data_IF_052988511574
#
_entry.id   IF_052988511574
#
_cell.length_a   1.000
_cell.length_b   1.000
_cell.length_c   1.000
_cell.angle_alpha   90.00
_cell.angle_beta   90.00
_cell.angle_gamma   90.00
#
_symmetry.space_group_name_H-M   'P 1'
#
loop_
_entity.id
_entity.type
_entity.pdbx_description
1 polymer ?
#
# COMPACT_ATOMS: atom_id res chain seq x y z
N UNK A 1 12.86 13.46 10.92
CA UNK A 1 12.06 12.50 11.26
C UNK A 1 12.27 10.85 10.77
N UNK A 2 12.14 9.76 11.49
CA UNK A 2 12.90 8.41 10.79
C UNK A 2 11.96 7.81 10.01
N UNK A 3 10.28 8.19 9.69
CA UNK A 3 9.72 7.80 8.44
C UNK A 3 9.87 8.21 7.52
N UNK A 4 10.45 9.53 6.82
CA UNK A 4 10.59 10.47 6.24
C UNK A 4 11.59 9.70 5.20
N UNK A 5 13.05 9.95 6.46
CA UNK A 5 14.32 9.34 6.07
C UNK A 5 14.02 7.90 5.59
N UNK A 6 13.54 6.93 6.24
CA UNK A 6 13.02 5.56 6.02
C UNK A 6 12.13 5.38 4.24
N UNK A 7 11.29 5.96 4.25
CA UNK A 7 10.76 6.20 3.15
C UNK A 7 11.39 6.77 1.61
N UNK A 8 12.27 7.88 1.83
CA UNK A 8 13.19 8.07 0.92
C UNK A 8 14.66 7.27 0.84
N UNK A 9 14.46 6.34 1.72
CA UNK A 9 15.46 5.32 1.28
C UNK A 9 14.95 4.64 0.27
N UNK A 10 14.09 3.77 0.78
CA UNK A 10 13.00 3.07 0.21
C UNK A 10 12.99 3.05 -1.14
N UNK A 11 12.00 4.46 -1.70
CA UNK A 11 11.90 4.88 -2.53
C UNK A 11 12.56 5.21 -4.37
N UNK A 12 14.30 5.83 -3.35
CA UNK A 12 15.72 5.92 -3.97
C UNK A 12 16.11 4.22 -4.77
N UNK A 13 16.08 3.27 -3.53
CA UNK A 13 16.03 1.95 -3.55
C UNK A 13 15.33 1.08 -4.33
N UNK A 14 14.21 1.58 -5.02
CA UNK A 14 12.98 0.91 -6.03
C UNK A 14 13.45 1.98 -7.28
N UNK A 15 14.21 2.90 -7.23
CA UNK A 15 14.55 3.45 -8.75
C UNK A 15 15.64 4.58 -8.73
N UNK A 16 17.00 3.70 -9.34
CA UNK A 16 18.07 4.69 -8.89
C UNK A 16 18.25 5.92 -9.32
N UNK A 17 17.94 6.52 -10.23
CA UNK A 17 17.42 7.54 -10.96
C UNK A 17 16.81 8.76 -10.18
N UNK A 18 16.39 8.46 -8.91
CA UNK A 18 15.81 9.42 -7.73
C UNK A 18 17.19 9.47 -7.54
N UNK A 19 17.91 10.68 -7.82
CA UNK A 19 18.55 11.26 -6.47
C UNK A 19 18.22 11.86 -5.44
N UNK A 20 18.52 11.82 -3.83
CA UNK A 20 17.97 12.16 -3.18
C UNK A 20 19.05 13.05 -2.52
N UNK A 21 19.95 13.03 -2.47
CA UNK A 21 20.80 13.70 -2.02
C UNK A 21 21.28 15.42 -1.95
N UNK A 22 20.42 16.18 -2.74
CA UNK A 22 20.15 17.31 -2.64
C UNK A 22 18.79 17.61 -1.52
N UNK A 23 18.40 17.14 -0.91
CA UNK A 23 17.11 16.72 -0.23
C UNK A 23 16.35 16.76 -0.67
N UNK A 24 14.94 17.23 0.24
CA UNK A 24 13.39 17.66 -0.27
C UNK A 24 13.40 18.91 -0.41
N UNK A 25 12.40 19.40 -1.58
CA UNK A 25 11.86 20.66 -1.31
C UNK A 25 10.75 20.74 -0.69
N UNK A 26 10.56 21.90 -0.43
CA UNK A 26 9.16 22.43 0.42
C UNK A 26 7.81 21.66 0.22
N UNK A 27 7.85 21.31 -1.45
CA UNK A 27 6.31 20.61 -2.44
C UNK A 27 6.30 19.17 -1.87
N UNK A 28 7.96 18.55 -2.08
CA UNK A 28 8.11 17.14 -1.85
C UNK A 28 7.79 16.45 -0.36
N UNK A 29 8.41 17.48 0.66
CA UNK A 29 7.81 17.23 1.92
C UNK A 29 7.01 17.26 2.71
N UNK A 30 6.03 18.07 1.49
CA UNK A 30 4.29 18.41 2.03
C UNK A 30 3.99 17.24 1.86
N UNK A 31 4.01 16.79 0.29
CA UNK A 31 3.43 15.64 -0.09
C UNK A 31 4.03 14.15 0.57
N UNK A 32 4.91 14.28 0.82
CA UNK A 32 5.14 12.84 1.72
C UNK A 32 4.55 13.28 3.33
N UNK A 33 4.15 14.11 3.67
CA UNK A 33 4.08 14.30 5.24
C UNK A 33 2.54 13.92 4.93
N UNK A 34 1.81 14.81 3.86
CA UNK A 34 0.08 14.53 3.83
C UNK A 34 -0.17 13.32 3.68
N UNK A 35 0.64 12.48 2.66
CA UNK A 35 0.73 10.88 2.43
C UNK A 35 0.68 10.10 4.10
N UNK A 36 1.67 10.88 4.70
CA UNK A 36 1.88 9.90 6.33
C UNK A 36 1.02 10.17 7.16
N UNK A 37 0.21 11.31 6.96
CA UNK A 37 -0.70 11.90 7.94
C UNK A 37 -2.51 11.30 7.64
N UNK A 38 -2.49 11.07 6.31
CA UNK A 38 -3.68 10.65 5.82
C UNK A 38 -3.88 9.35 6.54
N UNK A 39 -2.63 8.88 5.72
CA UNK A 39 -2.50 7.52 5.73
C UNK A 39 -2.84 7.09 7.43
N UNK A 40 -2.34 8.18 8.39
CA UNK A 40 -2.62 7.50 10.07
C UNK A 40 -3.53 8.32 10.27
N UNK A 41 -4.75 8.80 9.73
CA UNK A 41 -5.61 9.24 9.66
C UNK A 41 -6.88 8.33 9.33
N UNK A 42 -6.56 7.47 8.26
CA UNK A 42 -7.29 6.34 7.99
C UNK A 42 -7.29 5.03 8.69
N UNK A 43 -6.08 5.04 9.77
CA UNK A 43 -5.63 4.07 10.61
C UNK A 43 -6.65 4.05 11.65
N UNK A 44 -6.72 5.62 12.03
CA UNK A 44 -7.43 6.02 13.29
C UNK A 44 -9.11 5.69 13.33
N UNK A 45 -9.31 6.00 11.86
CA UNK A 45 -11.35 5.83 11.38
C UNK A 45 -11.60 4.28 11.07
N UNK A 46 -10.30 3.27 10.99
CA UNK A 46 -11.09 1.95 9.93
C UNK A 46 -9.96 1.05 11.32
N UNK A 47 -9.05 1.57 11.59
CA UNK A 47 -7.88 0.29 12.11
C UNK A 47 -8.65 -0.06 13.81
N UNK A 48 -8.04 -1.27 14.19
CA UNK A 48 -8.08 -1.90 15.35
C UNK A 48 -8.31 -1.30 16.76
N UNK A 49 -7.35 0.11 16.35
CA UNK A 49 -7.49 0.83 18.00
C UNK A 49 -8.43 1.53 17.84
N UNK A 50 -9.37 1.80 17.11
CA UNK A 50 -10.77 2.52 17.30
C UNK A 50 -11.82 1.84 17.40
N UNK A 51 -11.89 0.58 17.64
CA UNK A 51 -13.24 -0.26 18.25
C UNK A 51 -13.51 -0.54 19.66
N UNK A 52 -14.50 -0.29 20.20
CA UNK A 52 -15.01 -0.48 21.47
C UNK A 52 -14.86 -1.94 21.44
N UNK A 53 -14.64 -2.88 22.93
CA UNK A 53 -14.30 -3.82 23.33
C UNK A 53 -15.50 -4.48 22.99
N UNK A 54 -16.32 -4.07 23.32
CA UNK A 54 -18.01 -4.62 23.59
C UNK A 54 -19.12 -5.13 22.72
N UNK A 55 -18.66 -4.35 20.86
CA UNK A 55 -19.88 -4.22 20.17
C UNK A 55 -19.17 -5.04 18.79
N UNK A 56 -19.85 -5.98 18.33
CA UNK A 56 -19.73 -6.63 17.27
C UNK A 56 -19.77 -5.25 15.80
N UNK A 57 -18.70 -4.62 16.10
CA UNK A 57 -19.12 -2.87 15.24
C UNK A 57 -19.29 -3.73 14.08
N UNK A 58 -20.28 -3.07 12.75
CA UNK A 58 -19.98 -3.92 12.00
C UNK A 58 -18.80 -3.26 10.85
N UNK A 59 -18.45 -4.64 10.69
CA UNK A 59 -17.22 -4.28 9.46
C UNK A 59 -17.50 -3.35 8.21
N UNK A 60 -16.57 -2.33 8.32
CA UNK A 60 -16.99 -1.21 7.20
C UNK A 60 -16.86 -1.91 6.06
N UNK A 61 -17.22 -1.89 5.38
CA UNK A 61 -17.36 -2.19 3.87
C UNK A 61 -16.08 -1.53 3.06
N UNK A 62 -15.15 -2.25 2.34
CA UNK A 62 -14.46 -1.23 1.34
C UNK A 62 -15.23 -0.35 0.61
N UNK A 63 -16.05 -0.39 0.12
CA UNK A 63 -17.07 0.37 -0.60
C UNK A 63 -17.12 1.93 0.11
N UNK A 64 -17.31 1.48 1.46
CA UNK A 64 -17.56 2.49 2.66
C UNK A 64 -16.48 3.43 3.10
N UNK A 65 -15.24 2.59 3.17
CA UNK A 65 -14.20 3.20 3.21
C UNK A 65 -13.31 4.23 2.58
N UNK A 66 -13.62 3.65 0.83
CA UNK A 66 -13.76 4.43 0.07
C UNK A 66 -14.01 5.57 -0.11
N UNK A 67 -15.78 5.91 0.13
CA UNK A 67 -16.55 6.88 0.09
C UNK A 67 -16.27 7.95 1.36
N UNK A 68 -16.05 7.49 2.37
CA UNK A 68 -16.53 7.82 3.29
C UNK A 68 -14.51 8.68 3.83
N UNK A 69 -13.67 8.01 2.37
CA UNK A 69 -12.29 8.80 3.09
C UNK A 69 -11.54 8.75 2.04
N UNK A 70 -11.30 7.91 1.43
CA UNK A 70 -9.76 8.05 -0.01
C UNK A 70 -10.39 8.66 -0.78
N UNK A 71 -12.18 8.30 -1.50
CA UNK A 71 -12.85 8.85 -2.37
C UNK A 71 -13.13 10.67 -2.36
N UNK A 72 -12.76 11.14 -1.12
CA UNK A 72 -12.89 12.74 -0.89
C UNK A 72 -11.79 13.44 -1.36
N UNK A 73 -10.42 12.94 -1.21
CA UNK A 73 -8.98 13.61 -1.94
C UNK A 73 -9.02 13.75 -3.50
N UNK A 74 -7.98 14.22 -3.92
CA UNK A 74 -7.89 14.55 -5.22
C UNK A 74 -7.69 13.45 -5.63
N UNK A 75 -7.17 12.17 -6.49
CA UNK A 75 -7.10 10.78 -7.02
C UNK A 75 -5.27 11.11 -6.89
N UNK A 76 -4.76 12.08 -7.46
CA UNK A 76 -2.96 12.04 -6.95
C UNK A 76 -2.97 12.03 -5.27
N UNK A 77 -3.43 12.57 -4.43
CA UNK A 77 -3.49 12.44 -3.18
C UNK A 77 -3.60 11.53 -2.85
N UNK A 78 -5.01 11.15 -3.15
CA UNK A 78 -5.77 8.98 -2.79
C UNK A 78 -4.08 8.63 -2.89
N UNK A 79 -3.30 8.38 -4.16
CA UNK A 79 -1.90 7.82 -4.55
C UNK A 79 -1.06 7.90 -3.78
N UNK A 80 -0.82 9.14 -2.98
CA UNK A 80 0.42 9.62 -2.05
C UNK A 80 0.30 8.65 -0.66
N UNK A 81 -1.41 8.58 -0.15
CA UNK A 81 -1.68 7.53 0.95
C UNK A 81 -1.17 6.55 0.85
N UNK A 82 -1.43 5.27 -0.74
CA UNK A 82 -1.16 4.32 -1.31
C UNK A 82 0.01 4.15 -1.53
N UNK A 83 1.17 5.30 -1.67
CA UNK A 83 2.44 5.20 -1.64
C UNK A 83 2.89 4.42 -0.48
N UNK A 84 2.18 5.46 0.96
CA UNK A 84 2.56 5.15 1.79
C UNK A 84 2.45 4.49 2.85
N UNK A 85 1.16 3.91 2.17
CA UNK A 85 0.57 2.53 2.56
C UNK A 85 1.30 0.77 1.95
N UNK A 86 2.42 1.53 0.36
CA UNK A 86 2.92 0.23 -0.07
C UNK A 86 4.70 0.09 0.64
N UNK A 87 4.83 1.40 1.38
CA UNK A 87 6.25 1.76 2.18
C UNK A 87 6.01 1.15 3.44
N UNK A 88 4.70 1.14 3.99
CA UNK A 88 4.09 0.34 5.40
C UNK A 88 4.05 -1.01 5.15
N UNK A 89 3.53 -1.58 4.39
CA UNK A 89 3.95 -2.81 3.69
C UNK A 89 4.85 -3.79 3.72
N UNK A 90 6.28 -3.05 3.05
CA UNK A 90 7.53 -2.95 2.63
C UNK A 90 7.64 -3.20 4.49
N UNK A 91 7.97 -2.26 5.10
CA UNK A 91 8.23 -2.16 5.87
C UNK A 91 8.07 -3.48 7.39
N UNK A 92 7.01 -3.85 7.45
CA UNK A 92 6.01 -4.47 8.03
C UNK A 92 6.54 -6.35 7.46
N UNK A 93 6.87 -6.28 6.13
CA UNK A 93 7.49 -7.67 5.36
C UNK A 93 9.06 -7.83 6.29
N UNK A 94 9.58 -6.68 5.83
CA UNK A 94 10.87 -6.93 6.83
C UNK A 94 11.16 -7.36 7.91
N UNK A 95 10.35 -6.52 8.89
CA UNK A 95 10.03 -6.54 9.99
C UNK A 95 9.61 -8.49 10.51
N UNK A 96 8.41 -8.49 9.73
CA UNK A 96 7.91 -9.49 10.28
C UNK A 96 8.67 -10.96 9.57
N UNK A 97 9.45 -10.64 8.88
CA UNK A 97 10.45 -12.37 8.01
C UNK A 97 11.35 -12.41 8.86
N UNK A 98 11.47 -11.43 9.93
CA UNK A 98 12.48 -11.87 10.96
C UNK A 98 12.31 -12.18 12.75
N UNK A 99 11.06 -11.76 12.48
CA UNK A 99 10.38 -12.08 13.81
C UNK A 99 9.07 -12.87 13.89
N UNK A 100 8.67 -13.61 12.37
CA UNK A 100 7.49 -14.32 12.49
C UNK A 100 7.30 -15.67 13.41
N UNK A 101 8.51 -16.24 13.41
CA UNK A 101 8.46 -17.85 14.06
C UNK A 101 8.56 -17.80 15.46
N UNK A 102 9.01 -16.42 15.69
CA UNK A 102 9.78 -16.11 17.56
C UNK A 102 8.13 -15.59 18.37
N UNK A 103 7.23 -14.96 17.35
CA UNK A 103 6.28 -14.49 17.36
C UNK A 103 4.82 -15.54 18.13
N UNK A 104 4.81 -16.43 16.84
CA UNK A 104 3.57 -17.96 16.52
C UNK A 104 4.42 -18.82 17.75
N UNK A 105 5.82 -18.72 18.24
CA UNK A 105 5.82 -19.32 19.33
C UNK A 105 5.64 -18.86 20.62
N UNK A 106 5.85 -17.62 20.53
CA UNK A 106 5.29 -17.05 22.00
C UNK A 106 4.07 -16.79 21.80
N UNK A 107 3.10 -16.69 21.51
CA UNK A 107 1.78 -16.30 21.17
C UNK A 107 0.66 -17.60 21.02
N UNK A 108 0.15 -17.98 21.43
CA UNK A 108 -0.40 -19.28 21.48
C UNK A 108 -2.12 -18.90 21.62
N UNK A 109 -2.57 -17.85 20.70
CA UNK A 109 -3.45 -17.02 20.31
C UNK A 109 -3.38 -17.19 18.62
N UNK A 110 -2.55 -17.04 18.32
CA UNK A 110 -2.20 -16.52 16.96
C UNK A 110 -2.16 -18.47 16.21
N UNK A 111 -1.77 -19.44 17.00
CA UNK A 111 -1.53 -20.20 17.09
C UNK A 111 -2.77 -21.70 17.10
N UNK A 112 -4.32 -20.62 17.58
CA UNK A 112 -5.91 -21.63 17.47
C UNK A 112 -6.26 -21.73 16.01
N UNK A 113 -5.40 -20.69 15.03
CA UNK A 113 -5.68 -20.74 13.58
C UNK A 113 -5.07 -20.84 12.75
N UNK A 114 -3.59 -21.42 12.99
CA UNK A 114 -2.18 -22.15 13.09
C UNK A 114 -3.26 -23.55 12.94
N UNK A 115 -3.22 -23.97 11.61
CA UNK A 115 -3.58 -25.60 12.52
C UNK A 115 -2.24 -26.43 13.55
N UNK A 116 -2.58 -27.32 14.18
CA UNK A 116 -1.15 -27.29 14.74
C UNK A 116 -0.51 -28.32 14.51
N UNK A 117 -1.23 -28.96 12.93
CA UNK A 117 0.42 -29.34 11.70
C UNK A 117 1.14 -28.27 11.19
N UNK A 118 1.19 -27.23 11.65
CA UNK A 118 1.76 -26.07 11.12
C UNK A 118 3.08 -25.91 11.72
N UNK A 119 2.72 -25.89 13.04
CA UNK A 119 3.87 -25.93 14.40
C UNK A 119 4.69 -27.43 14.80
N UNK A 120 3.71 -28.27 14.79
CA UNK A 120 4.50 -30.14 14.09
C UNK A 120 5.56 -30.48 13.12
N UNK A 121 4.76 -29.68 12.17
CA UNK A 121 5.57 -29.23 10.82
C UNK A 121 6.64 -28.22 10.50
N UNK A 122 6.48 -27.32 11.56
CA UNK A 122 7.65 -26.48 11.57
C UNK A 122 9.12 -27.25 11.93
N UNK A 123 8.35 -27.84 13.52
CA UNK A 123 9.32 -28.79 13.81
C UNK A 123 10.31 -30.06 13.36
N UNK A 124 8.94 -30.80 12.20
CA UNK A 124 9.40 -31.94 11.61
C UNK A 124 10.21 -31.36 10.30
N UNK A 125 10.53 -30.37 9.82
CA UNK A 125 10.99 -29.60 8.52
C UNK A 125 11.72 -29.40 9.32
N UNK A 126 12.81 -29.29 10.38
CA UNK A 126 13.85 -28.83 11.36
C UNK A 126 14.64 -30.14 11.42
N UNK A 127 13.96 -31.31 11.31
CA UNK A 127 14.10 -32.62 11.96
C UNK A 127 14.61 -33.43 10.43
N UNK A 128 13.92 -33.12 9.59
CA UNK A 128 13.73 -34.00 8.31
C UNK A 128 13.54 -33.62 6.78
N UNK A 129 14.59 -33.23 6.51
CA UNK A 129 14.53 -32.52 4.90
C UNK A 129 14.13 -32.76 3.75
N UNK A 130 13.67 -34.27 3.85
CA UNK A 130 13.79 -35.30 2.77
C UNK A 130 12.35 -35.72 2.14
N UNK A 131 11.62 -35.35 3.58
CA UNK A 131 10.19 -36.02 2.94
C UNK A 131 9.03 -35.13 2.80
N UNK A 132 8.68 -35.00 1.33
CA UNK A 132 8.13 -34.24 0.68
C UNK A 132 7.25 -34.70 -0.46
N UNK A 133 5.55 -34.77 -0.12
CA UNK A 133 3.97 -34.38 -1.50
C UNK A 133 4.56 -33.14 -1.74
N UNK A 134 4.71 -33.02 -3.02
CA UNK A 134 4.09 -31.34 -3.57
C UNK A 134 2.79 -30.99 -3.58
N UNK A 135 1.91 -31.56 -3.12
CA UNK A 135 0.85 -31.10 -3.12
C UNK A 135 0.54 -30.40 -1.79
N UNK A 136 0.71 -31.04 -0.55
CA UNK A 136 0.70 -30.46 0.86
C UNK A 136 1.71 -29.53 0.97
N UNK A 137 3.01 -29.20 0.29
CA UNK A 137 3.71 -28.51 0.18
C UNK A 137 3.05 -26.77 -0.23
N UNK A 138 2.27 -27.15 -1.68
CA UNK A 138 1.48 -25.61 -2.26
C UNK A 138 0.14 -25.36 -1.40
N UNK A 139 -0.46 -26.58 -0.52
CA UNK A 139 -1.50 -25.69 0.06
C UNK A 139 -0.78 -25.60 1.38
N UNK A 140 0.04 -25.99 2.24
CA UNK A 140 0.67 -24.97 3.30
C UNK A 140 1.24 -23.93 3.11
N UNK A 141 2.03 -23.51 2.03
CA UNK A 141 2.53 -22.31 1.83
C UNK A 141 1.55 -21.49 1.93
N UNK A 142 0.30 -21.79 1.20
CA UNK A 142 -0.40 -20.65 0.85
C UNK A 142 -1.49 -20.54 1.84
N UNK A 143 -2.24 -21.24 2.36
CA UNK A 143 -2.52 -20.97 4.13
C UNK A 143 -1.04 -20.30 5.00
N UNK A 144 0.13 -20.13 5.20
CA UNK A 144 0.71 -19.56 5.59
C UNK A 144 0.76 -17.80 4.62
N UNK A 145 0.23 -17.75 4.11
CA UNK A 145 0.41 -16.44 3.26
C UNK A 145 -0.42 -15.97 3.38
N UNK A 146 -1.65 -16.38 3.41
CA UNK A 146 -3.29 -15.97 3.89
C UNK A 146 -3.11 -15.72 5.52
N UNK A 147 -2.66 -16.30 6.24
CA UNK A 147 -2.47 -15.96 8.03
C UNK A 147 -1.48 -15.14 8.03
N UNK A 148 -0.69 -15.20 7.28
CA UNK A 148 0.59 -13.71 7.19
C UNK A 148 -0.37 -12.34 6.86
N UNK A 149 -0.93 -12.47 5.51
CA UNK A 149 -1.38 -11.26 5.26
C UNK A 149 -2.58 -10.69 6.12
N UNK A 150 -3.35 -11.56 6.85
CA UNK A 150 -4.40 -11.16 7.92
C UNK A 150 -3.56 -10.46 9.01
N UNK A 151 -2.44 -11.11 9.48
CA UNK A 151 -1.88 -10.02 10.62
C UNK A 151 -1.14 -9.10 10.03
N UNK A 152 -0.06 -8.98 9.36
CA UNK A 152 0.19 -7.93 8.48
C UNK A 152 -0.22 -6.35 8.37
N UNK A 153 -1.81 -6.81 7.89
CA UNK A 153 -2.42 -6.13 7.63
C UNK A 153 -3.39 -5.54 9.28
N UNK A 154 -3.61 -6.48 10.16
CA UNK A 154 -3.69 -5.62 11.56
C UNK A 154 -2.82 -5.11 11.78
N UNK A 155 -1.42 -5.15 11.80
CA UNK A 155 -0.22 -4.46 12.58
C UNK A 155 -0.08 -3.27 11.86
N UNK A 156 -0.17 -3.01 10.37
CA UNK A 156 -0.45 -2.20 9.28
C UNK A 156 -1.84 -1.09 9.86
N UNK A 157 -3.12 -1.58 10.17
CA UNK A 157 -3.99 -1.15 10.83
C UNK A 157 -3.96 -0.01 12.19
N UNK A 158 -3.13 -0.73 12.68
CA UNK A 158 -2.31 0.04 14.13
C UNK A 158 -2.03 1.42 14.03
N UNK A 159 -1.23 1.90 12.75
CA UNK A 159 -0.96 3.59 12.40
C UNK A 159 0.64 3.54 12.77
N UNK A 160 1.15 4.15 12.15
CA UNK A 160 2.05 4.76 12.13
C UNK A 160 3.27 4.82 13.34
N UNK A 161 2.89 5.22 14.36
CA UNK A 161 3.01 5.11 15.95
C UNK A 161 3.86 3.88 16.14
N UNK A 162 3.03 2.22 16.05
CA UNK A 162 3.70 0.82 16.17
C UNK A 162 4.64 0.94 15.38
N UNK A 163 4.50 1.40 14.19
CA UNK A 163 5.71 0.82 13.15
C UNK A 163 6.90 1.17 13.94
N UNK A 164 7.13 3.03 13.85
CA UNK A 164 8.06 3.69 14.32
C UNK A 164 8.26 3.27 16.05
N UNK A 165 7.88 2.71 16.92
CA UNK A 165 8.35 1.53 18.22
C UNK A 165 9.11 0.33 17.72
N UNK A 166 8.45 -0.41 16.55
CA UNK A 166 9.54 -1.21 16.08
C UNK A 166 10.34 -0.74 15.87
N UNK A 167 10.95 0.42 14.91
CA UNK A 167 11.99 1.05 14.36
C UNK A 167 13.16 1.23 14.97
N UNK A 168 12.33 1.21 16.75
CA UNK A 168 13.20 1.79 17.56
C UNK A 168 13.88 0.98 18.65
N UNK A 169 13.31 -0.38 18.14
CA UNK A 169 13.57 -1.71 19.29
C UNK A 169 15.42 -1.46 19.15
N UNK A 170 15.59 -1.92 20.80
CA UNK A 170 17.01 -1.56 20.81
C UNK A 170 17.54 -3.13 20.29
N UNK A 171 17.42 -3.93 20.37
CA UNK A 171 17.26 -5.52 19.88
C UNK A 171 16.18 -6.43 19.38
N UNK A 172 16.50 -7.75 18.82
CA UNK A 172 15.14 -8.08 18.60
C UNK A 172 14.49 -9.08 19.60
N UNK A 173 14.83 -9.22 21.09
CA UNK A 173 13.56 -9.81 21.62
C UNK A 173 12.82 -8.25 22.07
N UNK A 174 13.35 -7.40 22.11
CA UNK A 174 12.62 -6.27 21.83
C UNK A 174 11.68 -6.10 21.34
N UNK A 175 11.79 -5.99 19.61
CA UNK A 175 11.11 -6.15 18.61
C UNK A 175 10.30 -7.36 18.45
N UNK A 176 10.57 -8.73 18.80
CA UNK A 176 9.47 -9.91 19.02
C UNK A 176 8.94 -9.18 20.22
N UNK A 177 9.17 -8.85 21.46
CA UNK A 177 7.96 -8.34 22.18
C UNK A 177 6.93 -7.25 21.67
N UNK A 178 7.25 -6.00 21.22
CA UNK A 178 6.60 -5.68 20.30
C UNK A 178 5.19 -5.68 19.26
N UNK A 179 6.48 -6.57 18.74
CA UNK A 179 5.03 -7.35 17.95
C UNK A 179 4.25 -8.42 18.34
N UNK A 180 4.76 -9.24 19.17
CA UNK A 180 3.60 -10.25 19.99
C UNK A 180 2.73 -9.43 20.62
N UNK A 181 2.59 -7.94 21.17
CA UNK A 181 2.13 -6.65 22.12
C UNK A 181 0.97 -6.89 21.04
N UNK A 182 1.59 -6.57 20.03
CA UNK A 182 0.34 -6.09 18.58
C UNK A 182 -0.08 -6.50 17.82
N UNK A 183 0.21 -7.56 17.25
CA UNK A 183 0.20 -8.26 16.41
C UNK A 183 -1.42 -8.85 16.90
N UNK A 184 -2.90 -8.87 15.99
CA UNK A 184 -4.12 -8.84 15.72
C UNK A 184 -3.99 -9.15 14.78
N UNK A 185 -5.60 -10.10 14.12
CA UNK A 185 -6.08 -10.68 13.47
C UNK A 185 -7.22 -9.06 12.26
N UNK A 186 -6.95 -8.68 11.61
CA UNK A 186 -7.81 -7.93 10.76
C UNK A 186 -8.26 -8.55 9.43
N UNK A 187 -9.48 -9.20 9.80
CA UNK A 187 -10.33 -9.47 8.35
C UNK A 187 -11.27 -8.47 7.76
N UNK A 188 -11.07 -7.81 8.02
CA UNK A 188 -11.94 -6.54 7.40
C UNK A 188 -11.36 -5.98 6.13
N UNK A 189 -11.73 -5.68 5.06
CA UNK A 189 -11.19 -5.04 3.85
C UNK A 189 -10.37 -3.92 4.06
N UNK A 190 -9.35 -3.79 3.54
CA UNK A 190 -8.53 -2.68 3.91
C UNK A 190 -8.00 -1.85 2.89
N UNK A 191 -7.11 -0.85 2.48
CA UNK A 191 -6.84 0.17 1.77
C UNK A 191 -6.68 -0.49 0.48
N UNK A 192 -6.16 -1.75 -0.01
CA UNK A 192 -6.44 -2.35 -1.05
C UNK A 192 -7.51 -2.55 -1.90
N UNK A 193 -8.73 -3.37 -0.67
CA UNK A 193 -9.78 -3.88 -1.21
C UNK A 193 -10.66 -2.17 -1.61
N UNK A 194 -10.33 -1.41 -0.68
CA UNK A 194 -11.13 -0.05 -0.86
C UNK A 194 -10.58 0.29 -2.15
N UNK A 195 -9.70 0.45 -2.65
CA UNK A 195 -9.15 1.40 -4.22
C UNK A 195 -9.22 0.42 -4.86
N UNK A 196 -10.09 -0.72 -5.19
CA UNK A 196 -10.15 -1.75 -6.21
C UNK A 196 -10.86 -1.11 -7.34
N UNK A 197 -11.16 -2.23 -8.50
CA UNK A 197 -11.44 -1.38 -9.66
C UNK A 197 -13.02 -1.48 -9.74
N UNK A 198 -13.60 -2.62 -8.81
CA UNK A 198 -15.03 -3.11 -8.83
C UNK A 198 -15.18 -1.91 -7.35
N UNK A 199 -14.47 -1.84 -6.57
CA UNK A 199 -15.28 -0.48 -5.25
C UNK A 199 -15.22 0.84 -6.06
N UNK A 200 -14.22 1.36 -6.91
CA UNK A 200 -14.38 2.51 -7.84
C UNK A 200 -15.63 2.17 -8.78
N UNK A 201 -15.76 1.25 -9.27
CA UNK A 201 -17.00 1.17 -10.33
C UNK A 201 -18.42 1.00 -9.66
N UNK A 202 -18.67 0.83 -8.47
CA UNK A 202 -19.82 0.91 -7.76
C UNK A 202 -19.91 2.16 -7.21
N UNK A 203 -18.75 3.20 -6.64
CA UNK A 203 -18.89 4.63 -6.71
C UNK A 203 -19.17 5.26 -7.65
N UNK A 204 -18.79 5.18 -8.79
CA UNK A 204 -19.35 5.73 -10.09
C UNK A 204 -20.80 5.33 -10.54
N UNK A 205 -21.03 4.01 -10.21
CA UNK A 205 -23.05 4.20 -10.52
C UNK A 205 -23.68 4.92 -9.95
N UNK A 206 -22.98 5.18 -8.57
CA UNK A 206 -23.86 5.90 -7.71
C UNK A 206 -23.60 7.31 -6.93
N UNK A 207 -22.58 7.77 -7.29
CA UNK A 207 -21.98 9.07 -6.91
C UNK A 207 -21.83 9.95 -8.54
N UNK A 208 -21.91 10.44 -8.87
CA UNK A 208 -21.22 11.39 -10.02
C UNK A 208 -20.65 12.52 -9.55
N UNK A 209 -19.67 12.37 -9.21
CA UNK A 209 -19.04 13.98 -8.64
C UNK A 209 -18.25 14.39 -9.95
N UNK A 210 -18.19 15.90 -9.57
CA UNK A 210 -17.44 16.77 -10.81
C UNK A 210 -16.47 16.25 -11.88
N UNK A 211 -15.55 15.20 -11.17
CA UNK A 211 -14.27 14.73 -11.09
C UNK A 211 -14.51 13.82 -12.22
N UNK A 212 -15.47 12.82 -11.97
CA UNK A 212 -16.15 11.41 -12.77
C UNK A 212 -16.35 12.41 -14.08
N UNK A 213 -17.17 13.19 -14.55
CA UNK A 213 -17.75 14.09 -15.74
C UNK A 213 -16.77 14.53 -16.40
N UNK A 214 -15.72 16.03 -15.26
CA UNK A 214 -14.45 15.65 -16.11
C UNK A 214 -13.34 15.08 -16.85
N UNK A 215 -13.36 13.74 -16.01
CA UNK A 215 -12.59 12.33 -16.83
C UNK A 215 -13.18 11.90 -18.00
N UNK A 216 -14.78 11.64 -17.98
CA UNK A 216 -15.72 11.52 -18.95
C UNK A 216 -15.44 12.19 -20.55
N UNK A 217 -15.42 13.88 -19.72
CA UNK A 217 -14.98 14.94 -20.71
C UNK A 217 -13.80 14.74 -20.96
N UNK A 218 -12.70 14.28 -21.08
CA UNK A 218 -11.23 14.31 -20.96
C UNK A 218 -10.96 16.12 -20.81
N UNK A 219 -11.84 16.52 -19.96
CA UNK A 219 -10.70 17.90 -19.65
C UNK A 219 -9.71 18.08 -19.23
N UNK A 220 -9.31 19.07 -20.13
CA UNK A 220 -7.64 19.42 -19.60
C UNK A 220 -7.21 19.19 -18.69
N UNK A 221 -6.25 19.36 -17.72
CA UNK A 221 -4.87 19.07 -16.60
C UNK A 221 -4.17 19.45 -17.13
N UNK A 222 -3.72 20.71 -17.53
CA UNK A 222 -2.21 21.04 -17.66
C UNK A 222 -0.91 20.86 -16.44
N UNK A 223 -0.19 20.77 -16.88
CA UNK A 223 0.92 21.01 -15.67
C UNK A 223 1.12 22.38 -15.65
N UNK A 224 1.00 22.97 -14.50
CA UNK A 224 1.06 24.33 -14.08
C UNK A 224 2.68 24.84 -12.99
N UNK A 225 3.18 23.77 -12.62
CA UNK A 225 3.83 24.10 -12.04
C UNK A 225 4.01 23.35 -10.74
N UNK A 226 4.85 22.51 -9.75
CA UNK A 226 5.04 22.08 -8.87
C UNK A 226 4.15 23.05 -7.74
N UNK A 227 3.37 22.96 -6.82
CA UNK A 227 2.32 22.83 -6.19
C UNK A 227 1.99 21.87 -5.04
N UNK A 228 1.43 22.56 -3.99
CA UNK A 228 0.93 21.20 -3.00
C UNK A 228 -0.43 21.14 -3.38
N UNK A 229 -1.46 21.72 -4.27
CA UNK A 229 -2.80 21.90 -4.97
C UNK A 229 -3.34 21.96 -5.87
N UNK A 230 -1.86 21.58 -6.59
CA UNK A 230 -1.98 21.10 -7.95
C UNK A 230 -1.42 19.32 -8.42
N UNK A 231 -2.26 19.03 -9.03
CA UNK A 231 -1.75 17.29 -9.67
C UNK A 231 -0.02 17.71 -10.01
N UNK A 232 0.75 16.22 -9.50
CA UNK A 232 2.27 16.84 -9.46
C UNK A 232 2.50 16.33 -11.19
N UNK A 233 3.75 16.54 -11.84
CA UNK A 233 4.04 16.23 -13.04
C UNK A 233 3.77 14.64 -13.68
N UNK A 234 4.20 13.62 -12.80
CA UNK A 234 3.71 12.05 -12.83
C UNK A 234 2.40 12.07 -12.87
N UNK A 235 1.07 12.68 -12.57
CA UNK A 235 0.16 12.38 -12.58
C UNK A 235 -0.07 12.90 -13.99
N UNK A 236 -0.61 13.71 -14.24
CA UNK A 236 -0.64 14.80 -15.33
C UNK A 236 0.03 13.91 -16.78
N UNK A 237 1.42 13.44 -16.76
CA UNK A 237 2.06 12.80 -17.73
C UNK A 237 1.05 11.06 -17.76
N UNK A 238 0.85 10.35 -16.85
CA UNK A 238 0.38 9.36 -16.99
C UNK A 238 -1.20 9.32 -17.67
N UNK A 239 -1.51 10.32 -17.45
CA UNK A 239 -3.16 11.08 -17.88
C UNK A 239 -2.65 11.72 -19.37
N UNK A 240 -1.73 11.90 -19.61
CA UNK A 240 -1.45 12.62 -21.26
C UNK A 240 -2.21 14.21 -21.33
N UNK A 241 -2.29 14.94 -20.03
CA UNK A 241 -2.66 16.04 -19.93
C UNK A 241 -3.89 16.01 -19.76
N UNK A 242 -4.90 15.18 -19.54
CA UNK A 242 -6.62 14.84 -19.27
C UNK A 242 -6.64 14.43 -17.72
N UNK A 243 -7.77 15.21 -17.46
CA UNK A 243 -8.77 14.96 -16.01
C UNK A 243 -8.61 13.36 -15.84
N UNK A 244 -8.67 12.96 -14.60
CA UNK A 244 -8.57 11.65 -14.28
C UNK A 244 -8.87 11.31 -12.86
N UNK A 245 -9.98 10.44 -12.44
CA UNK A 245 -10.24 10.03 -11.28
C UNK A 245 -9.67 8.87 -11.15
N UNK A 246 -9.78 8.00 -11.78
CA UNK A 246 -8.96 6.76 -11.63
C UNK A 246 -7.81 6.60 -11.22
N UNK A 247 -7.50 5.86 -9.69
CA UNK A 247 -7.12 5.36 -9.08
C UNK A 247 -6.60 4.08 -8.42
N UNK A 248 -5.71 3.79 -7.52
CA UNK A 248 -5.70 2.61 -7.12
C UNK A 248 -5.41 1.64 -7.58
N UNK A 249 -6.50 0.08 -8.00
CA UNK A 249 -5.86 -0.50 -8.83
C UNK A 249 -5.93 -0.23 -10.38
N UNK A 250 -5.95 0.93 -10.63
CA UNK A 250 -5.76 1.45 -12.16
C UNK A 250 -4.47 2.45 -12.80
N UNK A 251 -4.01 2.04 -11.54
CA UNK A 251 -2.35 2.99 -11.88
C UNK A 251 -1.28 1.12 -11.32
N UNK A 252 -0.52 1.46 -12.15
CA UNK A 252 0.43 0.07 -11.68
C UNK A 252 0.81 0.10 -10.47
N UNK A 253 1.01 -0.62 -9.33
CA UNK A 253 1.85 -0.85 -7.96
C UNK A 253 3.30 -0.47 -7.99
N UNK A 254 3.85 -0.50 -9.30
CA UNK A 254 4.61 -0.93 -9.21
C UNK A 254 5.51 0.97 -9.24
N UNK A 255 4.57 1.70 -9.67
CA UNK A 255 4.88 3.32 -9.58
C UNK A 255 5.23 4.05 -8.20
N UNK A 256 4.26 3.18 -6.91
CA UNK A 256 4.37 3.56 -5.53
C UNK A 256 5.23 3.30 -4.94
N UNK A 257 6.27 2.24 -5.47
CA UNK A 257 7.78 1.85 -4.73
C UNK A 257 8.40 2.34 -4.81
N UNK A 258 8.34 3.75 -5.86
CA UNK A 258 9.30 5.07 -6.05
C UNK A 258 8.52 6.52 -5.73
N UNK A 259 7.23 6.22 -4.98
CA UNK A 259 6.47 7.29 -4.46
C UNK A 259 6.60 8.53 -5.91
N UNK A 260 6.23 7.36 -7.04
CA UNK A 260 6.01 8.89 -8.32
C UNK A 260 4.98 10.19 -8.04
N UNK A 261 4.10 10.06 -7.55
CA UNK A 261 3.68 11.34 -6.78
C UNK A 261 4.10 12.35 -5.93
N UNK A 262 5.44 11.84 -5.62
CA UNK A 262 5.47 12.96 -4.52
C UNK A 262 7.03 13.73 -4.58
N UNK A 263 7.25 13.28 -5.95
CA UNK A 263 8.43 14.54 -6.68
C UNK A 263 8.15 15.30 -7.88
N UNK A 264 8.79 16.74 -7.53
CA UNK A 264 9.12 17.36 -8.22
C UNK A 264 9.43 17.42 -9.33
N UNK A 265 8.48 17.93 -10.50
CA UNK A 265 9.06 17.77 -11.84
C UNK A 265 10.39 17.69 -11.92
N UNK A 266 10.94 18.71 -11.30
CA UNK A 266 12.81 18.93 -12.24
C UNK A 266 13.22 17.21 -11.72
N UNK A 267 12.81 17.00 -10.70
CA UNK A 267 13.50 15.91 -10.16
C UNK A 267 13.19 14.43 -10.64
N UNK A 268 11.57 14.97 -11.62
CA UNK A 268 11.35 13.63 -12.09
C UNK A 268 12.24 13.30 -13.74
N UNK A 269 12.44 14.82 -14.13
CA UNK A 269 12.66 15.01 -15.41
C UNK A 269 14.30 14.22 -15.15
N UNK A 270 14.89 14.60 -14.24
CA UNK A 270 16.49 14.86 -13.91
C UNK A 270 16.06 12.77 -13.70
N UNK A 271 15.68 12.28 -13.13
CA UNK A 271 15.79 10.87 -12.80
C UNK A 271 15.78 9.65 -13.89
N UNK A 272 14.88 10.70 -14.86
CA UNK A 272 14.55 10.16 -16.35
C UNK A 272 12.87 9.29 -15.76
N UNK A 273 12.19 9.73 -14.74
CA UNK A 273 11.05 8.99 -14.52
C UNK A 273 9.95 9.11 -15.49
N UNK A 274 9.90 10.41 -16.35
CA UNK A 274 8.82 10.54 -17.28
C UNK A 274 8.89 9.18 -17.76
N UNK A 275 10.25 8.86 -18.85
CA UNK A 275 10.37 7.33 -19.14
C UNK A 275 10.24 6.13 -18.90
N UNK A 276 9.92 5.97 -17.38
CA UNK A 276 9.92 5.11 -16.29
C UNK A 276 8.48 4.75 -16.07
N UNK A 277 7.54 6.07 -16.28
CA UNK A 277 6.48 6.09 -16.15
C UNK A 277 5.97 5.04 -17.46
N UNK A 278 5.79 5.62 -18.59
CA UNK A 278 5.71 4.77 -19.97
C UNK A 278 5.88 3.23 -19.71
N UNK A 279 6.97 3.07 -20.06
CA UNK A 279 8.09 1.79 -19.82
C UNK A 279 7.04 0.43 -18.98
N UNK A 280 6.83 1.08 -17.70
CA UNK A 280 6.32 0.75 -16.31
C UNK A 280 4.57 0.38 -17.14
N UNK A 281 4.00 1.65 -17.57
CA UNK A 281 2.76 1.32 -17.95
C UNK A 281 2.01 0.78 -18.90
N UNK A 282 3.02 0.49 -19.81
CA UNK A 282 3.15 -0.64 -20.94
C UNK A 282 3.53 -1.89 -20.75
N UNK A 283 4.31 -2.15 -19.70
CA UNK A 283 4.72 -3.36 -18.98
C UNK A 283 3.27 -4.62 -18.31
N UNK A 284 2.95 -3.07 -17.88
CA UNK A 284 1.28 -3.73 -16.39
C UNK A 284 0.35 -3.83 -17.70
N UNK A 285 -0.21 -2.58 -18.75
CA UNK A 285 -1.17 -3.08 -19.54
C UNK A 285 -1.09 -3.87 -20.66
N UNK A 286 0.32 -3.48 -21.62
CA UNK A 286 0.30 -4.64 -22.92
C UNK A 286 1.02 -5.66 -22.28
N UNK A 287 -0.14 -7.11 -22.26
CA UNK A 287 0.14 -8.35 -22.18
C UNK A 287 -0.46 -8.72 -23.93
N UNK A 288 0.54 -9.15 -24.61
CA UNK A 288 0.52 -10.08 -25.60
C UNK A 288 -0.75 -11.12 -25.65
N UNK A 289 -2.25 -10.65 -26.73
CA UNK A 289 -2.92 -11.75 -26.79
C UNK A 289 -3.96 -11.31 -25.58
N UNK A 290 -3.82 -10.29 -25.08
CA UNK A 290 -5.49 -9.99 -24.19
C UNK A 290 -6.47 -9.23 -25.05
N UNK A 291 -7.62 -9.91 -25.88
CA UNK A 291 -8.36 -9.09 -27.19
C UNK A 291 -9.24 -8.33 -26.16
N UNK A 292 -9.35 -8.20 -24.46
CA UNK A 292 -10.12 -7.38 -23.40
C UNK A 292 -9.88 -6.55 -22.77
N UNK A 293 -7.99 -5.86 -23.16
CA UNK A 293 -7.64 -5.08 -22.54
C UNK A 293 -7.69 -3.71 -22.57
N UNK A 294 -8.90 -2.74 -22.66
CA UNK A 294 -8.54 -1.25 -23.37
C UNK A 294 -7.32 -0.45 -22.54
N UNK A 295 -6.50 0.32 -22.71
CA UNK A 295 -5.87 1.29 -21.74
C UNK A 295 -6.52 2.38 -21.35
N UNK A 296 -6.90 2.12 -19.98
CA UNK A 296 -7.30 3.45 -19.19
C UNK A 296 -7.12 4.52 -19.43
N UNK A 297 -6.29 4.87 -20.16
CA UNK A 297 -6.08 6.54 -20.75
C UNK A 297 -6.86 6.50 -21.86
N UNK A 298 -7.69 5.69 -22.54
CA UNK A 298 -8.34 5.55 -24.06
C UNK A 298 -9.39 5.66 -23.80
N UNK A 299 -9.92 5.00 -22.61
CA UNK A 299 -11.36 4.66 -22.20
C UNK A 299 -12.21 6.23 -22.77
N UNK A 300 -13.33 6.33 -23.44
CA UNK A 300 -13.76 7.39 -23.67
C UNK A 300 -15.07 7.31 -23.28
#
# INVERSE_FOLDING_TARGET
MPLVSRFMKWTQGNFEGLSLSGGLSHTEMKRILRGFYRYQLFCKIFGLKGRPEQYIQPCVSEDAKLQLFLGMYEPWETEEVLCVYDFVNYEYDRLLDNTWWDVVLMEARLSPGMCIYEVELAKLIESHPSQRHASQRVKNNRLKAESYKIYKTGLGSLGLTVLVDMFNAADRETLVSLVAQHIEMLLDPWIEEAVSMECQAYRRHWVFPARDEAERKRAPMPFTGDSIDSPPLAWVTIWKGTSSNLFGQWIPRSFREWGYVMWDSGRMITAGGIAALEEKWFETYTVPNSDCFVDPRERA
#
